data_IF_165482378180
#
_entry.id   IF_165482378180
#
_cell.length_a   1.000
_cell.length_b   1.000
_cell.length_c   1.000
_cell.angle_alpha   90.00
_cell.angle_beta   90.00
_cell.angle_gamma   90.00
#
_symmetry.space_group_name_H-M   'P 1'
#
loop_
_entity.id
_entity.type
_entity.pdbx_description
1 polymer ?
#
# COMPACT_ATOMS: atom_id res chain seq x y z
N UNK A 1 -9.20 11.23 -27.71
CA UNK A 1 -7.59 10.93 -27.39
C UNK A 1 -7.67 9.59 -26.15
N UNK A 2 -6.75 8.63 -26.11
CA UNK A 2 -6.85 7.79 -25.42
C UNK A 2 -6.01 7.78 -24.19
N UNK A 3 -6.63 7.67 -22.60
CA UNK A 3 -5.75 8.49 -21.36
C UNK A 3 -4.35 7.51 -21.62
N UNK A 4 -4.14 6.40 -22.26
CA UNK A 4 -2.99 5.86 -22.16
C UNK A 4 -1.93 5.61 -23.38
N UNK A 5 -0.85 5.95 -23.73
CA UNK A 5 -0.15 5.99 -24.62
C UNK A 5 0.12 4.93 -25.04
N UNK A 6 -0.65 3.79 -25.42
CA UNK A 6 -0.27 2.35 -25.40
C UNK A 6 -1.48 2.02 -26.10
N UNK A 7 -1.30 0.90 -27.59
CA UNK A 7 -2.67 0.48 -27.91
C UNK A 7 -3.75 0.06 -27.11
N UNK A 8 -4.69 -0.60 -27.43
CA UNK A 8 -5.66 -1.09 -26.20
C UNK A 8 -5.11 -2.54 -25.70
N UNK A 9 -4.70 -3.54 -26.92
CA UNK A 9 -4.02 -4.53 -27.03
C UNK A 9 -3.13 -4.37 -25.76
N UNK A 10 -2.51 -3.98 -25.52
CA UNK A 10 -1.50 -4.27 -24.57
C UNK A 10 -1.91 -3.33 -23.14
N UNK A 11 -3.27 -3.25 -23.17
CA UNK A 11 -3.41 -2.93 -21.78
C UNK A 11 -3.12 -3.49 -20.24
N UNK A 12 -3.30 -5.06 -20.40
CA UNK A 12 -2.80 -6.08 -19.78
C UNK A 12 -1.53 -6.05 -19.22
N UNK A 13 -1.16 -6.17 -20.60
CA UNK A 13 0.62 -6.05 -20.46
C UNK A 13 0.95 -4.82 -19.49
N UNK A 14 0.85 -3.50 -20.31
CA UNK A 14 1.03 -2.51 -19.33
C UNK A 14 0.08 -2.30 -17.95
N UNK A 15 -0.63 -2.37 -17.47
CA UNK A 15 -1.30 -2.78 -15.87
C UNK A 15 -0.38 -3.74 -15.09
N UNK A 16 0.17 -5.38 -15.64
CA UNK A 16 0.91 -5.62 -15.22
C UNK A 16 2.53 -5.27 -15.07
N UNK A 17 2.89 -4.69 -15.65
CA UNK A 17 4.10 -3.66 -15.48
C UNK A 17 3.86 -3.03 -14.34
N UNK A 18 3.02 -2.13 -14.25
CA UNK A 18 2.86 -1.07 -13.23
C UNK A 18 2.71 -1.59 -12.06
N UNK A 19 1.98 -2.50 -11.70
CA UNK A 19 1.90 -3.51 -11.06
C UNK A 19 3.29 -4.24 -9.77
N UNK A 20 4.07 -4.87 -11.05
CA UNK A 20 5.44 -5.12 -10.90
C UNK A 20 6.09 -4.17 -10.52
N UNK A 21 6.72 -2.75 -11.60
CA UNK A 21 7.06 -1.35 -10.64
C UNK A 21 6.35 -1.09 -9.12
N UNK A 22 5.01 -1.15 -8.90
CA UNK A 22 4.97 -0.48 -7.67
C UNK A 22 5.29 -2.02 -6.85
N UNK A 23 5.15 -3.21 -6.87
CA UNK A 23 5.78 -4.03 -5.34
C UNK A 23 7.06 -3.86 -5.51
N UNK A 24 8.25 -3.13 -7.09
CA UNK A 24 9.59 -3.47 -6.47
C UNK A 24 9.88 -2.03 -5.61
N UNK A 25 8.50 -1.12 -5.78
CA UNK A 25 9.40 0.49 -4.77
C UNK A 25 8.57 -0.34 -3.65
N UNK A 26 7.74 -0.78 -2.87
CA UNK A 26 7.30 -1.40 -1.84
C UNK A 26 8.59 -2.09 -1.44
N UNK A 27 9.58 -2.90 -1.77
CA UNK A 27 10.42 -4.06 -1.26
C UNK A 27 11.65 -2.92 -1.22
N UNK A 28 11.76 -2.27 -1.83
CA UNK A 28 12.81 -1.03 -1.93
C UNK A 28 12.40 -0.35 -0.67
N UNK A 29 11.39 0.23 -0.52
CA UNK A 29 10.96 1.02 0.83
C UNK A 29 11.30 0.25 1.90
N UNK A 30 10.79 -1.14 2.03
CA UNK A 30 11.12 -1.39 3.32
C UNK A 30 12.08 -2.29 3.70
N UNK A 31 13.17 -2.37 2.68
CA UNK A 31 14.78 -2.47 2.11
C UNK A 31 15.44 -1.55 3.26
N UNK A 32 14.89 -0.32 2.98
CA UNK A 32 15.50 0.74 3.99
C UNK A 32 15.28 1.12 5.10
N UNK A 33 13.93 0.65 5.57
CA UNK A 33 13.29 1.38 6.76
C UNK A 33 13.42 0.08 7.94
N UNK A 34 13.72 0.47 9.22
CA UNK A 34 14.21 -0.04 10.29
C UNK A 34 13.09 0.31 11.51
N UNK A 35 11.60 -0.04 11.12
CA UNK A 35 10.42 0.15 11.76
C UNK A 35 10.14 -0.01 13.11
N UNK A 36 10.03 1.03 13.80
CA UNK A 36 9.72 1.04 15.22
C UNK A 36 8.35 0.23 15.60
N UNK A 37 7.76 1.36 16.54
CA UNK A 37 6.16 1.17 16.58
C UNK A 37 5.54 1.61 15.70
N UNK A 38 5.78 2.33 14.72
CA UNK A 38 5.54 3.21 13.63
C UNK A 38 6.50 3.00 12.78
N UNK A 39 6.28 3.70 11.04
CA UNK A 39 7.45 2.83 9.57
C UNK A 39 8.81 4.48 10.12
N UNK A 40 8.35 5.31 10.50
CA UNK A 40 9.71 6.31 11.28
C UNK A 40 9.84 6.22 12.39
N UNK A 41 9.61 5.44 13.65
CA UNK A 41 9.84 5.26 14.47
C UNK A 41 8.80 4.77 15.86
N UNK A 42 8.14 5.57 17.41
CA UNK A 42 7.78 5.32 18.15
C UNK A 42 6.41 5.98 18.14
N UNK A 43 6.34 7.24 17.18
CA UNK A 43 4.96 7.52 17.22
C UNK A 43 3.96 7.89 16.06
N UNK A 44 2.90 7.67 15.59
CA UNK A 44 2.38 7.56 14.45
C UNK A 44 2.32 9.11 13.44
N UNK A 45 3.19 8.72 12.54
CA UNK A 45 2.51 9.78 11.32
C UNK A 45 1.90 9.70 10.40
N UNK A 46 2.18 10.79 9.57
CA UNK A 46 1.42 11.03 8.17
C UNK A 46 1.58 9.54 7.24
N UNK A 47 2.97 9.39 6.85
CA UNK A 47 3.67 8.54 6.59
C UNK A 47 2.78 6.74 6.32
N UNK A 48 2.78 6.70 7.82
CA UNK A 48 1.81 5.27 8.40
C UNK A 48 0.53 5.44 7.57
N UNK A 49 -0.56 6.52 7.80
CA UNK A 49 -1.43 6.40 7.05
C UNK A 49 -1.97 6.40 5.53
N UNK A 50 -0.51 7.09 5.11
CA UNK A 50 -0.87 7.02 3.30
C UNK A 50 -0.57 6.11 3.34
N UNK A 51 0.61 4.97 3.77
CA UNK A 51 1.16 3.75 3.37
C UNK A 51 -0.22 2.79 3.63
N UNK A 52 -1.20 2.94 4.71
CA UNK A 52 -2.17 1.91 4.67
C UNK A 52 -3.34 2.20 3.94
N UNK A 53 -3.33 3.21 3.75
CA UNK A 53 -4.53 3.72 2.59
C UNK A 53 -4.19 2.60 1.15
N UNK A 54 -2.56 3.39 0.95
CA UNK A 54 -2.39 3.34 -0.46
C UNK A 54 -1.80 1.20 -0.77
N UNK A 55 -2.23 1.01 0.82
CA UNK A 55 -1.86 -0.66 0.44
C UNK A 55 -2.89 -1.19 0.17
N UNK A 56 -4.12 -0.44 0.59
CA UNK A 56 -5.71 -1.18 -0.06
C UNK A 56 -5.97 -0.83 -0.97
N UNK A 57 -5.36 0.06 -1.95
CA UNK A 57 -5.84 -0.13 -3.18
C UNK A 57 -5.83 -1.15 -4.42
N UNK A 58 -6.81 -2.04 -4.52
CA UNK A 58 -6.61 -2.92 -5.32
C UNK A 58 -6.83 -4.56 -4.70
N UNK A 59 -6.58 -5.64 -5.77
CA UNK A 59 -6.48 -6.91 -4.90
C UNK A 59 -5.28 -7.18 -4.37
N UNK A 60 -4.29 -6.60 -4.31
CA UNK A 60 -2.67 -6.54 -4.22
C UNK A 60 -2.50 -6.31 -2.41
N UNK A 61 -3.07 -6.02 -1.83
CA UNK A 61 -2.60 -5.68 -0.21
C UNK A 61 -2.17 -7.13 0.53
N UNK A 62 -2.17 -8.29 -0.50
CA UNK A 62 -1.65 -9.35 -0.26
C UNK A 62 -0.23 -9.40 -0.81
N UNK A 63 -0.12 -8.99 -1.97
CA UNK A 63 1.21 -8.59 -2.60
C UNK A 63 2.22 -7.66 -1.73
N UNK A 64 1.24 -6.48 -1.33
CA UNK A 64 2.41 -5.74 -0.34
C UNK A 64 2.69 -6.21 0.69
N UNK A 65 2.27 -7.30 1.57
CA UNK A 65 2.22 -7.79 2.40
C UNK A 65 3.49 -8.88 2.29
N UNK A 66 3.52 -9.50 0.87
CA UNK A 66 4.79 -10.31 1.09
C UNK A 66 6.16 -9.66 0.75
N UNK A 67 6.06 -8.52 -0.03
CA UNK A 67 7.06 -7.83 -0.72
C UNK A 67 7.93 -6.84 -0.02
N UNK A 68 6.88 -6.22 1.44
CA UNK A 68 7.28 -5.52 2.16
C UNK A 68 7.09 -6.09 3.62
N UNK A 69 7.45 -6.89 4.49
CA UNK A 69 7.26 -7.90 5.67
C UNK A 69 7.95 -7.06 6.52
N UNK A 70 8.47 -6.02 6.61
CA UNK A 70 8.73 -4.86 8.01
C UNK A 70 7.67 -3.88 8.16
N UNK A 71 6.95 -3.22 6.69
CA UNK A 71 6.27 -2.32 6.88
C UNK A 71 4.70 -3.01 6.93
N UNK A 72 4.23 -4.21 6.75
CA UNK A 72 3.41 -4.39 7.02
C UNK A 72 2.53 -5.11 8.37
N UNK A 73 3.45 -5.31 9.35
CA UNK A 73 2.91 -5.00 11.07
C UNK A 73 2.67 -3.85 10.85
N UNK A 74 3.05 -2.54 10.66
CA UNK A 74 2.80 -0.92 11.10
C UNK A 74 1.73 -1.19 10.44
N UNK A 75 1.11 -1.38 9.18
CA UNK A 75 0.10 -1.09 8.22
C UNK A 75 -0.79 -1.57 9.12
N UNK A 76 -1.03 -2.88 9.64
CA UNK A 76 -2.37 -3.66 10.51
C UNK A 76 -2.16 -2.94 11.73
N UNK A 77 -0.79 -2.09 12.46
CA UNK A 77 -1.09 -1.54 13.72
C UNK A 77 -2.27 -0.45 12.88
N UNK A 78 -2.25 0.00 12.54
CA UNK A 78 -3.15 1.50 11.73
C UNK A 78 -4.29 1.22 11.49
N UNK A 79 -4.57 -0.02 10.93
CA UNK A 79 -5.99 -0.80 10.24
C UNK A 79 -6.81 -0.83 11.71
N UNK A 80 -5.81 -1.19 12.68
CA UNK A 80 -6.01 -1.67 14.37
C UNK A 80 -6.66 -0.17 15.08
N UNK A 81 -6.51 0.83 14.57
CA UNK A 81 -6.43 2.23 15.58
C UNK A 81 -7.76 2.60 15.88
N UNK A 82 -8.16 2.72 16.73
CA UNK A 82 -9.29 3.02 17.49
C UNK A 82 -10.32 4.22 16.72
N UNK A 83 -8.87 5.33 16.65
CA UNK A 83 -9.10 6.42 16.11
C UNK A 83 -9.74 6.56 15.08
N UNK A 84 -9.50 5.47 13.84
CA UNK A 84 -9.83 5.42 12.84
C UNK A 84 -10.55 4.41 12.18
N UNK A 85 -11.68 3.58 13.34
CA UNK A 85 -12.30 2.68 12.74
C UNK A 85 -13.19 3.00 12.29
N UNK A 86 -13.90 4.46 12.19
CA UNK A 86 -15.16 4.90 12.06
C UNK A 86 -14.90 5.08 10.59
N UNK A 87 -13.58 5.93 10.56
CA UNK A 87 -13.32 5.97 9.13
C UNK A 87 -12.93 5.32 7.99
N UNK A 88 -12.53 4.30 8.57
CA UNK A 88 -12.28 3.01 7.75
C UNK A 88 -13.26 1.94 7.33
N UNK A 89 -14.22 2.18 8.33
CA UNK A 89 -15.73 2.07 8.00
C UNK A 89 -16.53 2.61 6.81
N UNK A 90 -16.83 3.93 6.88
CA UNK A 90 -17.13 4.89 6.41
C UNK A 90 -16.32 4.37 4.54
N UNK A 91 -14.93 4.72 4.50
CA UNK A 91 -14.09 5.07 3.39
C UNK A 91 -14.01 3.53 2.53
N UNK A 92 -13.76 2.52 3.33
CA UNK A 92 -13.21 1.64 2.76
C UNK A 92 -14.44 0.24 3.23
N UNK A 93 -15.45 0.45 3.88
CA UNK A 93 -16.81 -0.96 4.15
C UNK A 93 -16.98 -1.05 2.52
N UNK A 94 -16.12 -2.38 2.07
CA UNK A 94 -16.59 -3.40 0.93
C UNK A 94 -14.93 -4.09 0.66
N UNK A 95 -14.98 -5.45 1.77
CA UNK A 95 -14.86 -6.67 1.13
C UNK A 95 -15.68 -7.34 0.72
#
# INVERSE_FOLDING_TARGET
MARIGAPPAARDDVVHAVHERIAFCWAHMDSRLSPGSYLLGDALTVLDLYVTVVSRFGPWRARFCEVAPRMAPVVRRVDNEPRLQAFWRERFALE
#
